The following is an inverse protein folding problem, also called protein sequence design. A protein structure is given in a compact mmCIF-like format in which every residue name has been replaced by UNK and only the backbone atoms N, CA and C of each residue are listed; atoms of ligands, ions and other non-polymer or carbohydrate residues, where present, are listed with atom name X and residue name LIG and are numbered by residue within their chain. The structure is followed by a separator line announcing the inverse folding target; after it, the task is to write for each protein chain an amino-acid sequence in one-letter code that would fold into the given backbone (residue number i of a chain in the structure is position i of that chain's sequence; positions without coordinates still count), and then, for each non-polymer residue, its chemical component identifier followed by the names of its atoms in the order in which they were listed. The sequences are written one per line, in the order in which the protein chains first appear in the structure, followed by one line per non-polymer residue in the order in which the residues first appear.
data_IF_201131714097
#
_entry.id   IF_201131714097
#
_cell.length_a   1.000
_cell.length_b   1.000
_cell.length_c   1.000
_cell.angle_alpha   90.00
_cell.angle_beta   90.00
_cell.angle_gamma   90.00
#
_symmetry.space_group_name_H-M   'P 1'
#
loop_
_entity.id
_entity.type
_entity.pdbx_description
1 polymer ?
#
# COMPACT_ATOMS: atom_id res chain seq x y z
N UNK A 1 21.90 -2.44 6.29
CA UNK A 1 21.93 -1.80 7.62
C UNK A 1 21.16 -0.07 7.49
N UNK A 2 20.70 0.23 6.75
CA UNK A 2 19.77 1.20 6.45
C UNK A 2 18.37 0.55 6.32
N UNK A 3 17.95 -0.49 6.19
CA UNK A 3 17.11 -1.63 6.67
C UNK A 3 16.28 -1.09 7.79
N UNK A 4 17.38 -1.12 8.91
CA UNK A 4 16.89 -0.77 10.41
C UNK A 4 16.06 -0.06 10.55
N UNK A 5 16.55 1.12 10.33
CA UNK A 5 15.30 2.43 10.30
C UNK A 5 14.49 2.57 9.21
N UNK A 6 14.22 1.98 8.44
CA UNK A 6 12.60 1.60 7.38
C UNK A 6 12.10 0.38 8.57
N UNK A 7 12.63 -0.35 9.40
CA UNK A 7 11.96 -1.47 9.60
C UNK A 7 11.18 -0.49 10.93
N UNK A 8 11.64 0.09 11.76
CA UNK A 8 10.83 0.96 13.04
C UNK A 8 9.73 1.98 12.26
N UNK A 9 9.94 2.60 10.96
CA UNK A 9 9.29 3.50 10.63
C UNK A 9 8.06 2.60 10.10
N UNK A 10 8.52 1.72 9.63
CA UNK A 10 7.48 0.45 8.56
C UNK A 10 6.30 0.27 9.98
N UNK A 11 7.04 -0.15 10.92
CA UNK A 11 6.12 -0.97 11.75
C UNK A 11 5.15 0.23 12.59
N UNK A 12 5.83 1.82 13.26
CA UNK A 12 4.96 2.63 13.58
C UNK A 12 3.75 2.79 12.39
N UNK A 13 4.39 2.80 11.23
CA UNK A 13 2.92 2.93 10.56
C UNK A 13 1.70 2.01 10.59
N UNK A 14 2.35 0.55 10.25
CA UNK A 14 1.20 -0.57 10.57
C UNK A 14 0.37 0.02 12.13
N UNK A 15 1.04 0.01 12.90
CA UNK A 15 0.18 -0.09 13.69
C UNK A 15 -0.76 1.38 13.69
N UNK A 16 -0.38 2.28 13.32
CA UNK A 16 -0.84 3.51 13.20
C UNK A 16 -2.07 3.25 12.02
N UNK A 17 -2.11 2.63 11.00
CA UNK A 17 -2.71 2.16 9.63
C UNK A 17 -3.80 1.18 10.48
N UNK A 18 -3.30 0.06 11.22
CA UNK A 18 -4.25 -0.44 11.74
C UNK A 18 -5.58 0.02 12.50
N UNK A 19 -5.06 0.87 13.41
CA UNK A 19 -5.59 1.76 14.52
C UNK A 19 -6.75 2.10 13.83
N UNK A 20 -6.26 3.04 13.23
CA UNK A 20 -7.58 4.04 12.08
C UNK A 20 -7.88 3.08 10.99
N UNK A 21 -7.52 1.70 10.49
CA UNK A 21 -8.43 0.99 9.67
C UNK A 21 -9.34 0.20 10.55
N UNK A 22 -9.65 -0.23 11.46
CA UNK A 22 -10.48 -0.79 12.47
C UNK A 22 -11.33 0.98 12.88
N UNK A 23 -10.80 1.91 13.41
CA UNK A 23 -12.06 2.93 13.41
C UNK A 23 -13.01 3.53 11.94
N UNK A 24 -12.16 3.63 10.81
CA UNK A 24 -13.17 3.71 9.49
C UNK A 24 -13.94 2.86 9.67
N UNK A 25 -13.41 1.08 9.24
CA UNK A 25 -14.50 0.16 8.44
C UNK A 25 -15.26 -0.65 9.91
N UNK A 26 -14.03 -0.47 10.89
CA UNK A 26 -14.78 -1.41 12.31
C UNK A 26 -13.89 -2.94 12.33
N UNK A 27 -14.19 -3.34 13.20
CA UNK A 27 -13.00 -4.35 13.44
C UNK A 27 -13.59 -5.64 12.46
N UNK A 28 -12.34 -6.42 12.11
CA UNK A 28 -12.50 -8.16 11.25
C UNK A 28 -12.89 -7.60 9.85
N UNK A 29 -13.07 -6.34 9.06
CA UNK A 29 -13.42 -6.40 8.19
C UNK A 29 -12.46 -6.39 7.24
N UNK A 30 -11.60 -5.70 7.49
CA UNK A 30 -9.89 -5.58 6.19
C UNK A 30 -8.86 -6.29 7.69
N UNK A 31 -7.82 -6.54 6.50
CA UNK A 31 -6.72 -6.96 6.80
C UNK A 31 -5.86 -6.25 6.46
N UNK A 32 -4.44 -6.17 6.86
CA UNK A 32 -3.44 -5.58 6.43
C UNK A 32 -2.37 -6.69 6.00
N UNK A 33 -1.56 -6.82 5.04
CA UNK A 33 -0.52 -7.52 4.93
C UNK A 33 0.84 -6.47 4.14
N UNK A 34 1.54 -7.00 4.85
CA UNK A 34 3.47 -6.63 4.57
C UNK A 34 4.25 -7.11 3.49
N UNK A 35 4.62 -6.22 2.98
CA UNK A 35 5.45 -6.95 1.72
C UNK A 35 4.73 -8.20 0.61
N UNK A 36 3.72 -7.63 -0.08
CA UNK A 36 3.23 -8.56 -0.99
C UNK A 36 3.68 -7.93 -2.49
N UNK A 37 4.09 -9.19 -3.03
CA UNK A 37 4.52 -9.18 -4.42
C UNK A 37 3.43 -9.04 -5.07
N UNK A 38 3.73 -7.87 -6.33
CA UNK A 38 2.73 -7.33 -7.24
C UNK A 38 2.11 -8.68 -7.96
N UNK A 39 2.33 -9.66 -8.28
CA UNK A 39 2.14 -10.98 -9.01
C UNK A 39 1.39 -11.66 -7.59
N UNK A 40 1.07 -11.48 -6.89
CA UNK A 40 0.33 -11.60 -5.53
C UNK A 40 -0.76 -10.99 -5.80
N UNK A 41 -0.95 -9.18 -5.98
CA UNK A 41 -2.23 -8.72 -5.84
C UNK A 41 -2.83 -8.96 -7.37
N UNK A 42 -2.12 -9.43 -8.59
CA UNK A 42 -2.67 -8.76 -9.47
C UNK A 42 -2.21 -10.32 -10.27
N UNK A 43 -3.32 -11.22 -11.16
CA UNK A 43 -3.42 -12.04 -12.14
C UNK A 43 -2.13 -12.11 -12.94
N UNK A 44 -2.70 -10.67 -14.19
CA UNK A 44 -2.24 -10.87 -15.28
C UNK A 44 -1.44 -9.88 -15.19
N UNK A 45 -0.16 -10.19 -15.78
CA UNK A 45 1.30 -8.73 -16.21
C UNK A 45 0.66 -8.17 -17.25
N UNK A 46 -0.32 -7.18 -17.29
CA UNK A 46 -0.41 -6.30 -18.58
C UNK A 46 0.62 -5.36 -18.83
N UNK A 47 1.37 -4.72 -18.21
CA UNK A 47 2.17 -3.93 -18.80
C UNK A 47 3.55 -4.75 -19.05
N UNK A 48 3.72 -5.84 -19.14
CA UNK A 48 4.29 -7.29 -19.69
C UNK A 48 6.06 -6.15 -18.53
N UNK A 49 5.82 -6.00 -17.28
CA UNK A 49 6.75 -5.33 -16.97
C UNK A 49 7.25 -6.62 -15.94
N UNK A 50 8.95 -6.56 -16.40
CA UNK A 50 9.70 -7.39 -15.01
C UNK A 50 9.06 -7.29 -13.82
N UNK A 51 9.01 -6.20 -13.29
CA UNK A 51 8.79 -5.40 -12.26
C UNK A 51 7.45 -6.28 -11.19
N UNK A 52 6.71 -6.90 -12.18
CA UNK A 52 5.37 -7.44 -12.27
C UNK A 52 5.65 -8.54 -11.00
N UNK A 53 7.16 -9.07 -11.28
CA UNK A 53 7.15 -10.77 -10.58
C UNK A 53 8.79 -10.29 -9.44
N UNK A 54 9.19 -9.10 -9.65
CA UNK A 54 10.38 -8.91 -9.18
C UNK A 54 10.51 -7.84 -7.88
N UNK A 55 8.96 -6.98 -7.94
CA UNK A 55 8.48 -5.96 -7.10
C UNK A 55 7.38 -6.44 -5.99
N UNK A 56 6.81 -5.39 -5.18
CA UNK A 56 6.25 -5.65 -4.29
C UNK A 56 5.74 -4.29 -3.96
N UNK A 57 4.44 -4.41 -2.71
CA UNK A 57 3.97 -3.05 -2.20
C UNK A 57 4.35 -3.25 -0.42
N UNK A 58 4.95 -2.14 -0.21
CA UNK A 58 4.87 -2.36 1.35
C UNK A 58 3.46 -2.90 2.28
N UNK A 59 2.68 -2.25 2.08
CA UNK A 59 1.39 -2.68 2.52
C UNK A 59 0.34 -2.75 1.79
N UNK A 60 -0.59 -3.82 1.79
CA UNK A 60 -2.04 -3.88 1.08
C UNK A 60 -2.86 -4.39 1.81
N UNK A 61 -3.80 -3.91 1.64
CA UNK A 61 -5.26 -3.86 2.78
C UNK A 61 -6.14 -4.89 1.82
N UNK A 62 -6.24 -5.56 2.69
CA UNK A 62 -7.53 -6.97 1.63
C UNK A 62 -8.79 -6.64 2.56
N UNK A 63 -9.75 -6.42 1.58
CA UNK A 63 -11.51 -6.63 2.67
C UNK A 63 -11.69 -8.01 2.13
N UNK A 64 -12.58 -8.23 3.18
CA UNK A 64 -12.96 -9.91 3.89
C UNK A 64 -14.40 -9.60 3.50
N UNK A 65 -14.52 -10.93 2.34
CA UNK A 65 -15.49 -11.13 2.07
C UNK A 65 -17.01 -12.39 3.02
N UNK A 66 -17.91 -12.57 2.77
CA UNK A 66 -18.72 -12.87 3.74
C UNK A 66 -18.21 -14.35 3.44
N UNK A 67 -17.88 -15.34 2.47
CA UNK A 67 -16.83 -16.22 2.67
C UNK A 67 -16.12 -16.35 3.16
N UNK A 68 -15.62 -15.36 3.74
CA UNK A 68 -14.03 -15.43 4.17
C UNK A 68 -12.86 -15.32 3.17
N UNK A 69 -13.19 -14.94 1.71
CA UNK A 69 -11.84 -14.62 1.40
C UNK A 69 -11.58 -13.19 1.19
N UNK A 70 -10.64 -12.85 1.03
CA UNK A 70 -9.69 -11.86 1.12
C UNK A 70 -9.18 -11.61 -0.82
N UNK A 71 -9.87 -10.00 -0.56
CA UNK A 71 -9.73 -9.50 -1.71
C UNK A 71 -8.56 -7.92 -1.52
N UNK A 72 -7.76 -7.90 -2.31
CA UNK A 72 -6.91 -6.58 -2.24
C UNK A 72 -7.77 -5.58 -2.66
N UNK A 73 -7.88 -4.39 -2.25
CA UNK A 73 -8.25 -3.35 -2.51
C UNK A 73 -7.62 -2.02 -2.27
N UNK A 74 -6.69 -2.20 -2.09
CA UNK A 74 -5.45 -0.56 -1.42
C UNK A 74 -4.19 -1.30 -1.33
N UNK A 75 -3.05 -0.50 -2.28
CA UNK A 75 -1.72 -0.56 -1.92
C UNK A 75 -1.13 0.57 -1.08
N UNK A 76 -0.64 0.85 -0.34
CA UNK A 76 0.06 1.96 0.27
C UNK A 76 1.92 1.21 0.12
N UNK A 77 2.37 2.87 -0.24
CA UNK A 77 4.37 2.43 0.04
C UNK A 77 4.61 3.48 0.77
N UNK A 78 5.72 3.70 1.53
CA UNK A 78 6.08 4.85 2.13
C UNK A 78 7.60 5.18 1.52
N UNK A 79 7.39 6.12 1.36
CA UNK A 79 8.53 6.69 0.75
C UNK A 79 9.60 7.30 1.40
N UNK A 80 10.76 7.47 1.24
CA UNK A 80 11.87 7.69 1.82
C UNK A 80 12.26 8.99 0.69
N UNK A 81 13.25 9.56 1.51
CA UNK A 81 14.25 10.60 0.22
C UNK A 81 15.13 10.26 -0.83
N UNK A 82 15.45 8.81 -1.27
CA UNK A 82 15.63 7.87 -1.97
C UNK A 82 14.87 8.12 -3.24
N UNK A 83 13.08 8.42 -2.59
CA UNK A 83 12.63 8.37 -3.64
C UNK A 83 12.12 9.58 -4.72
N UNK A 84 12.74 10.36 -4.30
CA UNK A 84 12.68 11.92 -5.07
C UNK A 84 14.27 11.96 -5.66
N UNK A 85 15.50 11.08 -5.12
CA UNK A 85 16.84 11.49 -5.65
C UNK A 85 17.30 10.54 -6.06
N UNK A 86 16.89 9.65 -6.17
CA UNK A 86 17.62 8.22 -7.38
C UNK A 86 16.65 7.68 -8.61
N UNK A 87 17.10 8.32 -9.37
CA UNK A 87 16.66 8.14 -10.80
C UNK A 87 16.14 6.72 -10.82
N UNK A 88 17.11 5.24 -10.50
CA UNK A 88 16.72 4.02 -10.68
C UNK A 88 15.32 4.17 -9.84
N UNK A 89 15.31 4.39 -8.27
CA UNK A 89 13.93 4.16 -7.54
C UNK A 89 12.82 5.29 -8.52
N UNK A 90 13.05 6.34 -8.97
CA UNK A 90 11.99 6.84 -9.81
C UNK A 90 11.64 6.11 -10.43
N UNK A 91 12.29 5.83 -11.25
CA UNK A 91 11.50 4.70 -12.86
C UNK A 91 10.87 3.83 -12.09
N UNK A 92 11.33 2.98 -10.79
CA UNK A 92 10.85 1.80 -10.37
C UNK A 92 9.83 1.64 -9.74
N UNK A 93 9.40 3.14 -9.10
CA UNK A 93 8.37 4.14 -8.80
C UNK A 93 7.26 4.11 -9.95
N UNK A 94 7.71 4.40 -10.90
CA UNK A 94 6.81 5.08 -12.57
C UNK A 94 5.91 3.91 -12.91
N UNK A 95 7.24 2.11 -12.66
CA UNK A 95 6.21 1.80 -13.46
C UNK A 95 5.73 0.49 -12.56
N UNK A 96 5.13 0.90 -11.22
CA UNK A 96 4.47 0.12 -10.23
C UNK A 96 3.36 1.56 -10.38
N UNK A 97 3.42 2.22 -10.36
CA UNK A 97 2.35 3.42 -10.32
C UNK A 97 1.36 3.28 -11.57
N UNK A 98 2.18 2.74 -12.78
CA UNK A 98 1.70 2.56 -14.08
C UNK A 98 1.29 0.96 -14.23
N UNK A 99 2.05 -0.10 -13.14
CA UNK A 99 1.22 -1.31 -13.48
C UNK A 99 -0.10 -1.36 -12.63
N UNK A 100 -0.55 -0.32 -11.45
CA UNK A 100 -1.96 -0.21 -10.63
C UNK A 100 -2.92 0.20 -11.42
N UNK A 101 -2.48 1.45 -12.48
CA UNK A 101 -2.84 2.13 -13.33
C UNK A 101 -3.37 1.37 -14.29
N UNK A 102 -3.05 0.57 -14.78
CA UNK A 102 -3.50 0.06 -15.94
C UNK A 102 -4.57 -1.51 -15.32
N UNK A 103 -4.33 -1.66 -14.24
CA UNK A 103 -5.05 -3.09 -13.30
C UNK A 103 -6.09 -2.20 -12.70
N UNK A 104 -6.63 -0.57 -12.73
CA UNK A 104 -7.51 -0.14 -12.37
C UNK A 104 -7.50 -0.13 -10.59
N UNK A 105 -6.21 -0.24 -9.87
CA UNK A 105 -6.38 -0.32 -8.40
C UNK A 105 -5.39 0.66 -8.20
N UNK A 106 -6.02 1.35 -6.99
CA UNK A 106 -5.05 2.59 -6.46
C UNK A 106 -4.15 1.91 -5.50
N UNK A 107 -3.18 3.24 -5.65
CA UNK A 107 -1.73 3.05 -4.99
C UNK A 107 -1.67 4.52 -4.38
N UNK A 108 -1.29 3.91 -3.10
CA UNK A 108 -0.84 5.76 -1.99
C UNK A 108 0.09 5.75 -1.61
N UNK A 109 1.03 6.66 -1.40
CA UNK A 109 2.34 6.69 -1.49
C UNK A 109 2.19 7.95 0.15
N UNK A 110 2.59 7.27 1.21
CA UNK A 110 2.98 8.42 1.95
C UNK A 110 4.22 8.37 2.39
N UNK A 111 4.83 9.95 2.26
CA UNK A 111 6.30 10.26 3.26
C UNK A 111 6.46 9.28 4.51
N UNK A 112 7.52 9.09 4.71
CA UNK A 112 8.22 8.55 5.86
C UNK A 112 7.89 9.34 7.03
N UNK A 113 7.99 11.06 6.71
CA UNK A 113 8.08 11.66 7.89
C UNK A 113 6.20 12.03 8.25
N UNK A 114 5.47 11.42 7.57
CA UNK A 114 3.75 11.16 7.82
C UNK A 114 3.19 9.90 8.49
N UNK A 115 4.52 9.00 8.57
CA UNK A 115 4.29 7.57 8.99
C UNK A 115 3.66 7.68 10.45
N UNK A 116 3.63 8.53 11.05
CA UNK A 116 3.12 8.49 12.50
C UNK A 116 2.00 9.57 12.91
N UNK A 117 2.02 9.87 11.91
CA UNK A 117 0.88 10.81 12.05
C UNK A 117 -0.57 10.15 11.88
N UNK A 118 -1.48 9.92 12.63
CA UNK A 118 -2.69 8.92 12.72
C UNK A 118 -4.28 9.88 12.12
N UNK A 119 -3.92 10.98 12.31
CA UNK A 119 -5.47 11.74 11.73
C UNK A 119 -4.99 11.77 10.12
N UNK A 120 -3.71 11.79 9.85
CA UNK A 120 -3.35 11.74 8.40
C UNK A 120 -3.73 10.73 7.92
N UNK A 121 -3.08 9.88 8.58
CA UNK A 121 -3.62 8.05 7.75
C UNK A 121 -5.19 7.97 7.52
N UNK A 122 -5.78 8.29 9.03
CA UNK A 122 -7.10 8.14 9.19
C UNK A 122 -7.87 8.79 7.67
N UNK A 123 -7.84 10.18 7.25
CA UNK A 123 -8.26 11.04 6.47
C UNK A 123 -7.96 10.31 5.40
N UNK A 124 -6.31 9.74 4.96
CA UNK A 124 -6.41 8.92 3.66
C UNK A 124 -7.80 8.09 3.44
N UNK A 125 -7.52 7.05 4.29
CA UNK A 125 -8.45 6.31 4.24
C UNK A 125 -9.82 6.46 4.37
N UNK A 126 -10.47 7.42 4.91
CA UNK A 126 -11.93 8.20 5.02
C UNK A 126 -12.23 8.41 3.53
N UNK A 127 -11.28 9.04 2.91
CA UNK A 127 -10.99 9.72 0.70
C UNK A 127 -11.36 8.24 0.73
N UNK A 128 -10.51 7.13 0.83
CA UNK A 128 -10.53 5.99 -0.03
C UNK A 128 -11.62 5.55 -0.06
N UNK A 129 -12.09 5.19 1.15
CA UNK A 129 -13.48 4.82 1.35
C UNK A 129 -14.80 5.34 0.94
N UNK A 130 -14.73 6.54 0.64
CA UNK A 130 -15.62 7.34 0.73
C UNK A 130 -16.05 7.30 -1.22
N UNK A 131 -14.95 7.51 -1.85
CA UNK A 131 -14.80 7.55 -3.01
C UNK A 131 -14.78 6.24 -3.64
N UNK A 132 -14.47 5.07 -3.12
CA UNK A 132 -14.78 3.89 -2.98
C UNK A 132 -16.28 3.06 -3.08
N UNK A 133 -16.68 3.87 -2.40
CA UNK A 133 -17.98 3.38 -1.81
C UNK A 133 -19.11 2.88 -2.91
N UNK A 134 -19.84 1.57 -2.62
CA UNK A 134 -20.13 0.96 -3.64
C UNK A 134 -22.03 0.89 -3.49
#
# INVERSE_FOLDING_TARGET
MLIIVNTETEEAFLTSLDHALGNVMGGGKCTIKKEVAISQVFRNNITHSHLFYSGGFDFVIYEKAEDRKEFPILAIELDGKEHFEDEIVKKRDNQKNEICRQQGFELIRVENSYARRYNYIKNILIDFFSKNKI
#
